data_IF_453172121453
#
_entry.id   IF_453172121453
#
_cell.length_a   1.000
_cell.length_b   1.000
_cell.length_c   1.000
_cell.angle_alpha   90.00
_cell.angle_beta   90.00
_cell.angle_gamma   90.00
#
_symmetry.space_group_name_H-M   'P 1'
#
loop_
_entity.id
_entity.type
_entity.pdbx_description
1 polymer ?
#
# COMPACT_ATOMS: atom_id res chain seq x y z
N UNK A 1 10.15 6.06 15.07
CA UNK A 1 10.06 4.44 15.97
C UNK A 1 11.30 4.26 16.98
N UNK A 2 12.40 5.03 17.14
CA UNK A 2 13.42 4.69 17.61
C UNK A 2 13.67 5.33 19.12
N UNK A 3 12.39 5.71 20.07
CA UNK A 3 12.72 6.29 20.53
C UNK A 3 11.97 6.17 21.92
N UNK A 4 10.90 5.31 21.98
CA UNK A 4 10.55 4.33 23.38
C UNK A 4 11.06 3.22 23.77
N UNK A 5 11.62 3.24 23.92
CA UNK A 5 12.84 1.86 24.89
C UNK A 5 13.82 3.06 25.98
N UNK A 6 13.36 3.46 26.63
CA UNK A 6 14.37 4.21 28.04
C UNK A 6 13.62 3.36 29.07
N UNK A 7 14.55 2.46 29.70
CA UNK A 7 14.44 1.97 30.46
C UNK A 7 14.83 0.12 30.79
N UNK A 8 16.26 0.39 30.73
CA UNK A 8 17.02 -0.84 31.52
C UNK A 8 17.08 -1.91 30.12
N UNK A 9 18.29 -2.38 29.46
CA UNK A 9 18.99 -3.77 29.75
C UNK A 9 18.06 -4.72 28.42
N UNK A 10 17.22 -4.40 27.94
CA UNK A 10 15.79 -5.10 26.57
C UNK A 10 16.31 -4.88 25.55
N UNK A 11 16.98 -6.49 24.82
CA UNK A 11 17.26 -6.09 23.50
C UNK A 11 16.37 -5.46 22.71
N UNK A 12 16.85 -4.64 21.25
CA UNK A 12 16.03 -4.17 20.44
C UNK A 12 14.84 -4.78 19.83
N UNK A 13 13.95 -4.48 19.99
CA UNK A 13 12.67 -5.22 18.79
C UNK A 13 13.03 -5.60 17.61
N UNK A 14 12.46 -6.90 17.13
CA UNK A 14 12.70 -7.01 15.49
C UNK A 14 11.78 -7.29 14.55
N UNK A 15 12.12 -6.24 13.87
CA UNK A 15 10.79 -6.20 12.59
C UNK A 15 10.84 -7.61 11.94
N UNK A 16 8.83 -8.19 11.55
CA UNK A 16 8.87 -8.82 11.09
C UNK A 16 8.30 -8.45 10.38
N UNK A 17 7.83 -7.29 9.46
CA UNK A 17 7.46 -7.12 7.80
C UNK A 17 7.54 -5.25 7.90
N UNK A 18 7.45 -5.63 6.76
CA UNK A 18 6.97 -3.63 6.51
C UNK A 18 5.81 -3.24 6.31
N UNK A 19 5.72 -1.49 6.29
CA UNK A 19 4.44 -1.19 5.71
C UNK A 19 4.71 0.23 5.30
N UNK A 20 4.27 0.38 4.29
CA UNK A 20 5.17 1.54 3.40
C UNK A 20 4.34 3.05 4.47
N UNK A 21 5.66 4.17 4.54
CA UNK A 21 5.49 5.03 5.53
C UNK A 21 4.15 5.60 5.50
N UNK A 22 3.03 5.80 4.93
CA UNK A 22 1.95 6.67 4.64
C UNK A 22 0.83 5.54 5.19
N UNK A 23 1.03 4.01 4.91
CA UNK A 23 0.39 3.47 5.40
C UNK A 23 0.09 2.79 7.01
N UNK A 24 -1.21 3.37 7.58
CA UNK A 24 -1.59 2.84 8.79
C UNK A 24 -1.88 1.35 9.71
N UNK A 25 -1.91 1.05 10.41
CA UNK A 25 -2.67 -0.33 10.87
C UNK A 25 -1.63 -1.24 11.62
N UNK A 26 -2.12 -2.39 11.65
CA UNK A 26 -1.22 -3.30 11.98
C UNK A 26 0.08 -3.50 11.85
N UNK A 27 1.28 -3.45 12.76
CA UNK A 27 2.61 -4.15 12.86
C UNK A 27 3.10 -4.96 13.46
N UNK A 28 3.53 -5.88 13.36
CA UNK A 28 4.15 -6.92 13.63
C UNK A 28 5.58 -6.57 14.72
N UNK A 29 6.11 -6.63 15.12
CA UNK A 29 7.14 -6.59 16.20
C UNK A 29 7.55 -8.08 16.95
N UNK A 30 8.83 -8.54 16.84
CA UNK A 30 9.23 -9.39 17.74
C UNK A 30 10.28 -9.09 18.48
N UNK A 31 9.80 -10.05 20.03
CA UNK A 31 11.33 -9.66 21.19
C UNK A 31 12.56 -10.20 20.99
N UNK A 32 12.90 -11.29 19.97
CA UNK A 32 14.06 -12.15 19.29
C UNK A 32 13.70 -12.53 18.15
N UNK A 33 15.31 -12.28 17.71
CA UNK A 33 15.49 -12.24 16.55
C UNK A 33 15.06 -14.05 15.99
N UNK A 34 15.10 -15.14 16.83
CA UNK A 34 14.18 -16.26 16.21
C UNK A 34 12.76 -16.33 16.15
N UNK A 35 12.16 -15.76 16.89
CA UNK A 35 10.36 -15.12 16.57
C UNK A 35 10.88 -14.29 15.77
N UNK A 36 10.75 -13.33 15.24
CA UNK A 36 11.14 -12.73 13.71
C UNK A 36 11.89 -13.44 12.78
N UNK A 37 12.23 -14.19 12.96
CA UNK A 37 12.70 -15.23 11.71
C UNK A 37 11.64 -15.86 11.75
N UNK A 38 10.74 -16.87 12.34
CA UNK A 38 9.64 -17.39 12.07
C UNK A 38 8.72 -16.68 11.63
N UNK A 39 8.12 -15.48 12.15
CA UNK A 39 7.02 -14.77 11.28
C UNK A 39 7.64 -14.64 10.41
N UNK A 40 8.67 -14.19 9.79
CA UNK A 40 9.19 -13.75 8.34
C UNK A 40 8.99 -14.50 7.57
N UNK A 41 9.37 -15.73 8.09
CA UNK A 41 8.99 -16.99 7.02
C UNK A 41 7.60 -17.54 6.67
N UNK A 42 6.69 -16.95 8.11
CA UNK A 42 4.84 -16.96 7.17
C UNK A 42 4.56 -15.83 6.47
N UNK A 43 5.49 -14.71 6.33
CA UNK A 43 5.28 -13.31 5.44
C UNK A 43 5.54 -14.04 4.44
N UNK A 44 6.98 -14.55 3.92
CA UNK A 44 7.61 -15.19 3.03
C UNK A 44 7.01 -16.23 2.14
N UNK A 45 6.64 -17.61 3.11
CA UNK A 45 5.41 -18.47 2.59
C UNK A 45 3.66 -17.90 2.27
N UNK A 46 3.58 -16.58 2.62
CA UNK A 46 2.20 -16.18 2.37
C UNK A 46 1.52 -16.95 3.19
N UNK A 47 1.94 -17.57 4.38
CA UNK A 47 0.63 -17.98 5.12
C UNK A 47 -0.30 -17.04 6.18
N UNK A 48 0.53 -15.61 6.06
CA UNK A 48 -0.12 -14.23 7.15
C UNK A 48 -1.29 -13.90 5.57
N UNK A 49 -2.24 -13.71 6.32
CA UNK A 49 -3.48 -13.44 5.65
C UNK A 49 -3.79 -11.79 5.72
N UNK A 50 -3.78 -10.95 4.87
CA UNK A 50 -3.45 -9.48 5.19
C UNK A 50 -4.83 -9.09 4.50
N UNK A 51 -5.88 -8.19 5.28
CA UNK A 51 -7.03 -7.31 5.10
C UNK A 51 -6.71 -6.12 5.43
N UNK A 52 -6.69 -5.28 4.07
CA UNK A 52 -6.57 -3.54 4.01
C UNK A 52 -7.83 -2.92 3.78
N UNK A 53 -8.14 -1.59 4.48
CA UNK A 53 -9.48 -1.33 3.99
C UNK A 53 -8.52 0.45 3.65
N UNK A 54 -9.45 0.85 2.51
CA UNK A 54 -8.73 2.28 1.69
C UNK A 54 -9.94 2.69 1.02
N UNK A 55 -10.23 3.88 1.40
CA UNK A 55 -11.12 5.14 0.59
C UNK A 55 -10.43 5.46 -0.76
N UNK A 56 -11.39 5.35 -1.88
CA UNK A 56 -10.94 5.33 -3.07
C UNK A 56 -11.62 6.40 -3.89
N UNK A 57 -11.15 7.20 -4.61
CA UNK A 57 -12.10 8.16 -5.36
C UNK A 57 -12.69 7.25 -6.46
N UNK A 58 -13.87 7.28 -7.07
CA UNK A 58 -14.93 6.58 -7.54
C UNK A 58 -15.53 5.53 -7.14
N UNK A 59 -15.59 4.27 -8.12
CA UNK A 59 -16.45 3.19 -7.58
C UNK A 59 -15.84 2.48 -8.51
N UNK A 60 -15.44 0.75 -8.52
CA UNK A 60 -14.67 0.10 -9.19
C UNK A 60 -15.76 -0.77 -9.53
N UNK A 61 -15.92 -0.98 -10.94
CA UNK A 61 -17.09 -1.88 -11.82
C UNK A 61 -16.13 -2.81 -12.32
N UNK A 62 -16.63 -4.18 -11.96
CA UNK A 62 -17.52 -4.42 -10.98
C UNK A 62 -17.44 -4.27 -9.74
N UNK A 63 -18.37 -4.69 -8.40
CA UNK A 63 -18.12 -3.88 -7.08
C UNK A 63 -17.25 -5.09 -6.18
N UNK A 64 -16.66 -6.18 -6.85
CA UNK A 64 -15.61 -6.96 -6.09
C UNK A 64 -15.30 -7.79 -7.43
N UNK A 65 -13.75 -8.42 -7.17
CA UNK A 65 -13.09 -9.06 -7.91
C UNK A 65 -11.90 -8.95 -8.00
N UNK A 66 -11.53 -9.32 -8.80
CA UNK A 66 -9.18 -9.54 -8.62
C UNK A 66 -8.53 -8.50 -9.78
N UNK A 67 -7.06 -8.02 -9.25
CA UNK A 67 -6.31 -7.09 -10.01
C UNK A 67 -5.39 -8.05 -10.25
N UNK A 68 -5.23 -8.97 -11.18
CA UNK A 68 -3.74 -9.44 -11.67
C UNK A 68 -2.96 -8.84 -12.54
N UNK A 69 -2.53 -7.91 -12.46
CA UNK A 69 -1.54 -7.39 -13.45
C UNK A 69 0.17 -7.12 -12.68
N UNK A 70 0.83 -7.71 -13.61
CA UNK A 70 1.89 -7.16 -12.64
C UNK A 70 2.65 -5.80 -13.04
N UNK A 71 3.35 -5.79 -12.12
CA UNK A 71 3.81 -4.18 -10.87
C UNK A 71 5.26 -4.24 -11.52
N UNK A 72 6.03 -3.12 -11.68
CA UNK A 72 7.30 -3.20 -12.16
C UNK A 72 7.87 -1.92 -11.80
N UNK A 73 8.93 -1.52 -11.13
CA UNK A 73 9.53 -0.33 -10.77
C UNK A 73 10.11 0.06 -12.14
N UNK A 74 9.75 1.40 -12.64
CA UNK A 74 10.46 2.21 -13.74
C UNK A 74 10.80 3.52 -13.05
N UNK A 75 12.39 3.80 -13.89
CA UNK A 75 12.83 5.06 -13.78
C UNK A 75 11.88 5.94 -14.85
N UNK A 76 11.56 7.30 -14.27
CA UNK A 76 10.46 8.29 -14.53
C UNK A 76 11.43 9.21 -15.31
N UNK A 77 11.22 9.99 -16.21
CA UNK A 77 12.08 11.04 -17.15
C UNK A 77 11.40 12.40 -16.23
N UNK A 78 12.08 12.96 -15.89
CA UNK A 78 11.97 14.50 -15.65
C UNK A 78 13.43 15.35 -14.85
N UNK A 79 13.29 16.21 -14.40
CA UNK A 79 14.69 16.79 -13.99
C UNK A 79 15.52 16.23 -12.99
N UNK A 80 15.42 15.33 -12.21
CA UNK A 80 16.04 14.24 -11.23
C UNK A 80 15.58 12.81 -11.91
N UNK A 81 16.30 11.61 -11.62
CA UNK A 81 15.89 10.38 -11.53
C UNK A 81 14.85 9.70 -10.08
N UNK A 82 13.92 9.17 -11.00
CA UNK A 82 13.28 9.08 -9.41
C UNK A 82 12.49 7.77 -9.96
N UNK A 83 12.43 6.60 -9.17
CA UNK A 83 11.43 5.55 -9.39
C UNK A 83 9.94 5.31 -9.00
N UNK A 84 8.97 4.86 -10.00
CA UNK A 84 8.04 4.74 -9.27
C UNK A 84 7.10 3.27 -10.01
N UNK A 85 6.54 2.75 -9.31
CA UNK A 85 5.94 1.46 -9.46
C UNK A 85 4.77 1.92 -10.47
N UNK A 86 4.73 0.99 -12.01
CA UNK A 86 3.91 1.08 -12.45
C UNK A 86 3.33 -0.02 -13.36
N UNK A 87 2.12 -0.46 -13.74
CA UNK A 87 1.42 -1.88 -14.47
C UNK A 87 2.53 -2.26 -15.73
N UNK A 88 2.75 -3.51 -15.83
CA UNK A 88 3.28 -4.30 -16.63
C UNK A 88 2.45 -5.27 -17.34
N UNK A 89 1.59 -5.00 -17.77
CA UNK A 89 0.56 -5.94 -18.65
C UNK A 89 1.60 -6.72 -19.50
N UNK A 90 0.77 -7.97 -20.29
CA UNK A 90 1.31 -8.65 -20.94
C UNK A 90 0.60 -9.14 -21.85
N UNK A 91 0.04 -7.61 -22.13
CA UNK A 91 -0.59 -7.55 -23.84
C UNK A 91 -0.32 -5.98 -23.62
N UNK A 92 -0.41 -5.57 -24.99
CA UNK A 92 -0.65 -4.31 -25.73
C UNK A 92 -1.83 -3.98 -26.38
N UNK A 93 -2.79 -2.93 -26.29
CA UNK A 93 -3.48 -2.44 -26.93
C UNK A 93 -3.09 -2.24 -28.49
N UNK A 94 -3.48 -2.69 -29.27
CA UNK A 94 -3.47 -1.84 -30.85
C UNK A 94 -4.15 -1.07 -31.06
N UNK A 95 -3.87 -0.10 -30.91
CA UNK A 95 -5.23 1.35 -31.12
C UNK A 95 -5.64 1.15 -32.54
N UNK A 96 -5.05 1.43 -33.24
CA UNK A 96 -5.88 0.85 -34.92
C UNK A 96 -6.38 -0.14 -35.19
N UNK A 97 -6.10 -1.18 -34.87
CA UNK A 97 -7.17 -2.63 -34.72
C UNK A 97 -7.78 -2.85 -33.78
N UNK A 98 -8.22 -2.23 -32.94
CA UNK A 98 -8.91 -2.29 -31.61
C UNK A 98 -8.20 -3.96 -30.87
N UNK A 99 -7.09 -4.44 -31.50
CA UNK A 99 -6.65 -6.07 -30.51
C UNK A 99 -5.64 -5.74 -29.78
N UNK A 100 -6.28 -7.16 -29.12
CA UNK A 100 -4.84 -7.29 -28.01
C UNK A 100 -3.76 -7.83 -28.70
N UNK A 101 -2.20 -7.18 -28.36
CA UNK A 101 -1.25 -8.36 -28.93
C UNK A 101 -0.54 -8.34 -27.39
N UNK A 102 -0.41 -10.18 -27.19
CA UNK A 102 0.38 -10.76 -26.31
C UNK A 102 1.85 -10.23 -26.47
N UNK A 103 2.69 -9.66 -25.62
CA UNK A 103 3.74 -9.31 -25.34
C UNK A 103 4.75 -9.67 -24.22
N UNK A 104 5.89 -10.11 -24.40
CA UNK A 104 6.94 -10.40 -23.78
C UNK A 104 6.42 -10.19 -22.37
N UNK A 105 6.77 -10.74 -21.16
CA UNK A 105 6.62 -10.41 -19.75
C UNK A 105 8.03 -9.24 -19.73
N UNK A 106 7.79 -7.83 -19.18
CA UNK A 106 8.97 -6.88 -18.58
C UNK A 106 9.49 -7.68 -17.92
N UNK A 107 11.21 -7.57 -17.77
CA UNK A 107 12.17 -7.76 -16.64
C UNK A 107 12.10 -6.77 -16.18
N UNK A 108 11.94 -7.60 -14.86
CA UNK A 108 11.87 -7.13 -13.97
C UNK A 108 10.38 -7.10 -13.16
N UNK A 109 9.51 -7.65 -14.04
CA UNK A 109 7.96 -7.08 -13.32
C UNK A 109 7.80 -8.61 -12.71
N UNK A 110 7.79 -7.90 -11.39
CA UNK A 110 6.94 -9.08 -10.39
C UNK A 110 5.59 -9.16 -10.09
N UNK A 111 5.26 -10.61 -10.45
CA UNK A 111 3.39 -11.09 -10.60
C UNK A 111 2.48 -10.25 -9.07
N UNK A 112 1.46 -9.11 -9.18
CA UNK A 112 0.69 -8.73 -8.32
C UNK A 112 -0.44 -8.84 -8.78
N UNK A 113 -0.91 -9.23 -7.52
CA UNK A 113 -2.22 -9.84 -7.19
C UNK A 113 -3.19 -9.35 -6.32
N UNK A 114 -4.10 -8.23 -6.06
CA UNK A 114 -5.24 -7.61 -5.40
C UNK A 114 -6.52 -8.34 -5.22
N UNK A 115 -7.20 -8.75 -4.48
CA UNK A 115 -8.44 -9.22 -4.47
C UNK A 115 -9.11 -7.55 -3.70
N UNK A 116 -10.34 -7.42 -3.96
CA UNK A 116 -11.43 -6.03 -3.44
C UNK A 116 -12.53 -6.44 -3.43
N UNK A 117 -13.00 -5.55 -2.26
CA UNK A 117 -14.59 -5.86 -2.51
C UNK A 117 -15.20 -4.29 -2.04
N UNK A 118 -15.68 -3.93 -2.48
CA UNK A 118 -16.30 -2.75 -2.47
C UNK A 118 -17.83 -2.83 -1.13
N UNK A 119 -17.14 -2.04 -0.03
CA UNK A 119 -18.16 -2.14 1.42
C UNK A 119 -19.19 -0.99 1.40
N UNK A 120 -19.29 0.47 1.14
CA UNK A 120 -19.82 1.60 0.35
C UNK A 120 -19.64 1.86 -0.47
N UNK A 121 -20.10 2.67 -1.40
CA UNK A 121 -20.04 4.03 -1.70
C UNK A 121 -20.78 5.28 -1.88
N UNK A 122 -20.36 6.27 -1.66
CA UNK A 122 -21.14 7.43 -1.48
C UNK A 122 -19.97 8.79 -2.17
N UNK A 123 -20.58 9.61 -2.43
CA UNK A 123 -20.14 11.14 -2.58
C UNK A 123 -19.27 11.19 -3.34
N UNK A 124 -18.38 10.48 -4.70
CA UNK A 124 -18.00 9.80 -5.33
C UNK A 124 -16.81 9.35 -5.25
N UNK A 125 -16.72 8.63 -4.10
CA UNK A 125 -15.69 7.87 -3.41
C UNK A 125 -16.51 6.66 -3.26
N UNK A 126 -15.42 5.46 -3.21
CA UNK A 126 -15.69 3.99 -2.11
C UNK A 126 -14.79 3.92 -0.92
N UNK A 127 -15.37 2.80 -0.09
CA UNK A 127 -14.61 2.18 0.75
C UNK A 127 -14.61 0.66 0.43
N UNK A 128 -13.14 0.46 0.38
CA UNK A 128 -12.88 -1.21 -0.25
C UNK A 128 -11.88 -1.76 0.67
N UNK A 129 -12.09 -2.82 0.73
CA UNK A 129 -11.63 -4.01 1.35
C UNK A 129 -10.56 -4.57 0.69
N UNK A 130 -9.26 -4.66 1.07
CA UNK A 130 -8.47 -4.61 0.02
C UNK A 130 -7.58 -6.42 0.57
N UNK A 131 -7.21 -7.58 -0.27
CA UNK A 131 -6.21 -8.38 0.43
C UNK A 131 -5.37 -8.86 -0.81
N UNK A 132 -3.88 -8.33 -0.77
CA UNK A 132 -2.75 -8.67 -1.30
C UNK A 132 -2.87 -10.14 -1.12
N UNK A 133 -3.06 -10.87 -2.47
CA UNK A 133 -2.56 -12.45 -2.19
C UNK A 133 -1.27 -12.50 -2.75
N UNK A 134 -0.65 -11.09 -3.36
CA UNK A 134 0.76 -11.67 -3.72
C UNK A 134 1.98 -12.41 -3.74
N UNK A 135 2.25 -13.12 -4.36
CA UNK A 135 3.01 -14.25 -4.23
C UNK A 135 2.41 -15.76 -4.06
N UNK A 136 1.75 -15.91 -4.96
CA UNK A 136 1.27 -17.59 -4.94
C UNK A 136 2.15 -18.09 -5.64
N UNK A 137 3.08 -18.74 -5.73
CA UNK A 137 4.27 -19.31 -6.89
C UNK A 137 3.40 -20.48 -6.94
N UNK A 138 2.85 -20.53 -8.68
CA UNK A 138 2.50 -21.91 -9.18
C UNK A 138 3.78 -22.56 -8.57
N UNK A 139 3.09 -23.97 -7.68
CA UNK A 139 4.23 -25.06 -7.00
C UNK A 139 5.08 -24.97 -8.46
N UNK A 140 6.34 -24.72 -8.34
CA UNK A 140 7.62 -25.43 -8.54
C UNK A 140 8.62 -25.38 -7.70
N UNK A 141 8.34 -27.16 -7.22
CA UNK A 141 9.10 -27.44 -5.97
C UNK A 141 10.78 -27.05 -6.17
N UNK A 142 11.65 -26.09 -5.77
CA UNK A 142 12.97 -25.80 -5.40
C UNK A 142 13.11 -25.35 -4.20
N UNK A 143 13.93 -26.17 -3.14
CA UNK A 143 14.89 -26.70 -2.21
C UNK A 143 15.35 -25.37 -1.29
N UNK A 144 14.89 -25.60 0.12
CA UNK A 144 15.28 -24.88 1.35
C UNK A 144 16.51 -24.37 1.38
N UNK A 145 16.21 -22.88 1.58
CA UNK A 145 17.97 -22.37 1.86
C UNK A 145 18.34 -22.07 3.22
N UNK A 146 19.04 -22.02 3.67
CA UNK A 146 19.59 -22.04 5.14
C UNK A 146 19.08 -20.63 5.30
N UNK A 147 19.30 -20.60 7.03
CA UNK A 147 19.04 -19.02 7.46
C UNK A 147 19.98 -18.23 7.55
N UNK A 148 20.73 -17.45 7.33
CA UNK A 148 21.41 -16.49 7.66
C UNK A 148 21.87 -16.81 9.21
N UNK A 149 23.22 -16.56 10.00
CA UNK A 149 23.04 -16.36 11.07
C UNK A 149 24.09 -15.10 10.78
N UNK A 150 23.86 -13.90 11.83
CA UNK A 150 24.53 -12.87 12.02
C UNK A 150 24.74 -11.73 11.34
N UNK A 151 24.64 -10.58 11.79
CA UNK A 151 25.10 -9.15 11.61
C UNK A 151 24.27 -8.28 10.24
N UNK A 152 23.41 -7.28 10.96
CA UNK A 152 23.43 -5.96 10.55
C UNK A 152 23.37 -5.46 9.16
N UNK A 153 23.05 -6.48 7.68
CA UNK A 153 22.52 -6.46 6.54
C UNK A 153 21.30 -5.80 6.65
N UNK A 154 21.22 -4.79 5.98
CA UNK A 154 19.71 -4.04 5.32
C UNK A 154 19.76 -4.24 4.12
N UNK A 155 19.42 -5.75 3.77
CA UNK A 155 18.54 -5.83 2.95
C UNK A 155 17.21 -6.27 3.19
N UNK A 156 15.92 -5.85 2.24
CA UNK A 156 14.99 -5.87 2.00
C UNK A 156 14.26 -7.13 2.90
N UNK A 157 13.88 -6.86 3.90
CA UNK A 157 13.08 -7.90 4.26
C UNK A 157 11.82 -8.86 3.45
N UNK A 158 12.65 -10.58 3.45
CA UNK A 158 11.78 -11.34 2.74
C UNK A 158 10.60 -11.59 2.84
N UNK A 159 9.73 -11.75 2.34
CA UNK A 159 8.64 -11.66 1.77
C UNK A 159 7.62 -10.73 2.49
N UNK A 160 7.72 -9.59 2.32
CA UNK A 160 7.16 -8.08 2.03
C UNK A 160 6.34 -8.52 0.74
N UNK A 161 5.41 -8.07 0.65
CA UNK A 161 4.05 -7.89 -0.71
C UNK A 161 4.70 -6.96 -1.48
N UNK A 162 4.52 -7.22 -2.65
CA UNK A 162 4.90 -6.24 -3.92
C UNK A 162 5.00 -4.14 -3.33
N UNK A 163 6.22 -3.71 -3.80
CA UNK A 163 6.08 -2.00 -3.41
C UNK A 163 4.79 -1.29 -4.04
N UNK A 164 4.35 -0.83 -3.05
CA UNK A 164 3.35 -0.35 -3.70
C UNK A 164 2.00 -0.88 -4.43
N UNK A 165 1.90 -2.09 -4.33
CA UNK A 165 0.92 -3.07 -5.26
C UNK A 165 -0.45 -2.33 -4.59
N UNK A 166 -1.11 -2.42 -4.16
CA UNK A 166 -2.35 -1.58 -3.27
C UNK A 166 -2.84 -0.53 -4.16
N UNK A 167 -1.87 0.55 -3.88
CA UNK A 167 -1.84 2.01 -4.66
C UNK A 167 -1.80 1.84 -6.20
N UNK A 168 -1.22 0.98 -6.59
CA UNK A 168 -0.69 0.80 -8.60
C UNK A 168 -2.30 0.02 -8.65
N UNK A 169 -2.75 -0.98 -8.02
CA UNK A 169 -3.96 -1.59 -8.73
C UNK A 169 -4.82 -1.01 -8.38
N UNK A 170 -5.17 -0.01 -7.44
CA UNK A 170 -6.03 0.52 -7.57
C UNK A 170 -5.93 1.73 -8.33
N UNK A 171 -5.10 2.47 -8.61
CA UNK A 171 -5.16 3.62 -9.74
C UNK A 171 -4.91 3.75 -10.68
N UNK A 172 -4.48 2.49 -11.08
CA UNK A 172 -4.23 2.07 -12.75
C UNK A 172 -4.95 1.07 -13.49
N UNK A 173 -5.01 0.09 -12.59
CA UNK A 173 -5.77 -1.24 -12.85
C UNK A 173 -7.35 -0.88 -12.84
N UNK A 174 -8.14 -0.53 -11.33
CA UNK A 174 -9.36 0.21 -11.31
C UNK A 174 -9.65 1.38 -11.59
N UNK A 175 -8.75 2.10 -12.06
CA UNK A 175 -8.82 3.74 -12.36
C UNK A 175 -9.38 4.68 -10.72
N UNK A 176 -9.22 3.87 -9.69
CA UNK A 176 -9.91 4.60 -8.38
C UNK A 176 -8.66 4.62 -7.81
N UNK A 177 -8.18 6.03 -7.67
CA UNK A 177 -7.09 6.09 -6.80
C UNK A 177 -7.04 6.30 -5.69
N UNK A 178 -6.41 5.41 -4.48
CA UNK A 178 -6.62 6.09 -3.12
C UNK A 178 -6.57 7.36 -2.60
N UNK A 179 -7.59 8.05 -1.80
CA UNK A 179 -7.65 9.52 -1.35
C UNK A 179 -7.03 9.83 -0.61
N UNK A 180 -5.99 10.87 -0.81
CA UNK A 180 -4.79 11.63 -0.61
C UNK A 180 -3.59 10.80 -1.21
N UNK A 181 -3.74 9.74 -1.88
CA UNK A 181 -2.71 9.24 -2.90
C UNK A 181 -2.05 10.33 -4.23
N UNK A 182 -1.15 11.33 -3.43
CA UNK A 182 -0.83 12.36 -4.41
C UNK A 182 0.39 12.04 -5.44
N UNK A 183 0.84 10.40 -5.25
CA UNK A 183 1.59 10.17 -5.80
C UNK A 183 1.16 8.89 -7.16
N UNK A 184 0.09 8.66 -6.81
CA UNK A 184 -0.35 7.68 -8.00
C UNK A 184 -1.97 8.54 -8.90
N UNK A 185 -2.33 8.96 -7.81
CA UNK A 185 -3.48 10.12 -8.94
C UNK A 185 -3.39 10.49 -10.04
N UNK A 186 -1.93 10.30 -10.44
CA UNK A 186 -2.24 11.16 -12.05
C UNK A 186 -1.71 10.42 -12.84
N UNK A 187 -2.18 10.13 -14.14
CA UNK A 187 -1.54 8.85 -15.09
C UNK A 187 -0.68 9.43 -15.86
N UNK A 188 -0.57 11.03 -15.83
CA UNK A 188 0.28 11.49 -16.99
C UNK A 188 1.64 12.12 -16.00
N UNK A 189 1.88 12.36 -15.22
CA UNK A 189 2.92 13.25 -13.71
C UNK A 189 2.81 12.79 -12.47
N UNK A 190 4.25 12.86 -12.34
CA UNK A 190 4.54 12.33 -10.86
C UNK A 190 4.54 12.92 -9.92
N UNK A 191 4.24 12.64 -8.52
CA UNK A 191 4.20 13.49 -7.60
C UNK A 191 5.25 12.27 -6.44
N UNK A 192 6.01 13.37 -4.89
CA UNK A 192 5.85 13.11 -4.11
C UNK A 192 4.97 13.18 -2.92
N UNK A 193 4.42 12.25 -1.85
CA UNK A 193 3.14 12.40 -0.72
C UNK A 193 4.18 12.71 0.83
N UNK A 194 3.88 13.85 1.22
CA UNK A 194 4.30 14.60 2.43
C UNK A 194 3.56 14.33 3.89
N UNK A 195 4.41 13.52 4.64
CA UNK A 195 4.03 13.01 5.73
C UNK A 195 3.43 14.51 6.52
N UNK A 196 2.10 14.41 7.25
CA UNK A 196 2.08 15.43 8.23
C UNK A 196 2.63 15.77 9.37
N UNK A 197 3.74 15.54 9.43
CA UNK A 197 4.82 15.84 11.02
C UNK A 197 5.63 16.49 10.96
N UNK A 198 5.99 17.58 9.30
CA UNK A 198 6.55 18.29 9.63
C UNK A 198 5.88 19.64 10.17
N UNK A 199 5.74 20.23 11.13
CA UNK A 199 5.20 21.81 12.09
C UNK A 199 6.81 21.37 13.30
N UNK A 200 7.64 21.84 12.44
CA UNK A 200 8.93 21.77 13.32
C UNK A 200 9.94 22.99 12.48
N UNK A 201 9.96 24.33 12.71
CA UNK A 201 10.70 25.37 12.51
C UNK A 201 10.72 25.29 10.97
N UNK A 202 10.72 26.45 10.05
CA UNK A 202 10.65 26.70 8.54
C UNK A 202 12.06 27.76 8.92
N UNK A 203 13.21 27.27 7.80
CA UNK A 203 13.70 27.77 7.76
C UNK A 203 14.03 29.27 6.57
N UNK A 204 14.14 30.55 6.83
CA UNK A 204 14.02 31.59 6.10
C UNK A 204 14.47 31.67 4.55
N UNK A 205 14.92 30.85 3.80
CA UNK A 205 15.69 30.66 2.90
C UNK A 205 14.82 29.71 1.37
N UNK A 206 14.83 30.47 0.44
CA UNK A 206 13.93 29.40 -0.57
C UNK A 206 15.15 28.56 -1.26
N UNK A 207 15.72 27.48 -0.40
CA UNK A 207 15.83 26.15 -1.15
C UNK A 207 14.91 25.73 -2.08
N UNK A 208 15.52 25.57 -3.29
CA UNK A 208 15.29 25.16 -4.78
C UNK A 208 14.09 24.03 -4.36
N UNK A 209 12.67 23.93 -4.56
CA UNK A 209 12.64 22.54 -3.36
C UNK A 209 12.47 21.63 -4.59
N UNK A 210 12.70 20.27 -4.66
CA UNK A 210 12.82 18.91 -5.72
C UNK A 210 11.30 19.28 -5.87
N UNK A 211 11.15 18.68 -7.84
CA UNK A 211 9.59 19.31 -8.02
C UNK A 211 8.73 18.95 -7.54
N UNK A 212 7.75 19.63 -7.10
CA UNK A 212 6.63 19.41 -6.36
C UNK A 212 5.85 18.89 -7.19
N UNK A 213 4.85 17.24 -6.50
CA UNK A 213 4.00 17.12 -6.37
C UNK A 213 3.07 17.46 -6.74
N UNK A 214 2.01 17.67 -7.81
CA UNK A 214 0.94 17.77 -7.96
C UNK A 214 -0.51 17.07 -6.83
N UNK A 215 -1.03 18.05 -6.26
CA UNK A 215 -2.04 17.32 -5.29
C UNK A 215 -2.72 16.18 -6.00
N UNK A 216 -3.86 15.39 -5.52
CA UNK A 216 -4.79 14.75 -6.21
C UNK A 216 -5.52 15.87 -6.45
N UNK A 217 -6.14 15.56 -7.68
CA UNK A 217 -7.40 16.29 -8.14
C UNK A 217 -9.05 15.43 -7.16
N UNK A 218 -9.70 16.09 -7.11
CA UNK A 218 -10.59 15.66 -6.23
C UNK A 218 -12.13 16.38 -6.68
N UNK A 219 -13.25 15.32 -6.62
CA UNK A 219 -14.41 15.68 -7.35
C UNK A 219 -15.13 16.57 -6.74
N UNK A 220 -15.92 17.65 -7.09
CA UNK A 220 -16.42 18.52 -6.20
C UNK A 220 -17.33 18.24 -5.03
N UNK A 221 -18.24 17.64 -5.30
CA UNK A 221 -19.08 16.82 -4.05
C UNK A 221 -17.90 16.03 -3.31
N UNK A 222 -16.76 15.45 -3.79
CA UNK A 222 -16.26 15.21 -2.52
C UNK A 222 -15.16 16.08 -1.65
N UNK A 223 -15.06 17.28 -2.14
CA UNK A 223 -14.61 18.59 -2.06
C UNK A 223 -15.30 19.31 -0.66
N UNK A 224 -16.51 19.47 -1.01
CA UNK A 224 -17.70 20.12 -0.37
C UNK A 224 -18.00 19.02 0.96
N UNK A 225 -18.00 17.75 0.65
CA UNK A 225 -18.28 16.83 1.81
C UNK A 225 -17.22 16.97 2.68
N UNK A 226 -15.94 16.84 2.38
CA UNK A 226 -14.34 17.29 2.87
C UNK A 226 -14.75 18.54 3.50
N UNK A 227 -14.99 19.60 3.22
CA UNK A 227 -15.35 20.46 3.45
C UNK A 227 -13.73 21.36 3.26
N UNK A 228 -13.46 21.36 2.46
CA UNK A 228 -11.83 21.29 1.80
C UNK A 228 -11.91 22.12 0.85
N UNK A 229 -11.03 22.68 0.68
CA UNK A 229 -10.50 23.71 -0.77
C UNK A 229 -9.64 22.61 -2.15
N UNK A 230 -9.62 22.65 -2.97
CA UNK A 230 -8.57 21.93 -4.05
C UNK A 230 -7.26 22.42 -3.67
N UNK A 231 -6.73 23.51 -3.52
CA UNK A 231 -5.42 24.17 -2.97
C UNK A 231 -5.01 22.71 -1.51
N UNK A 232 -5.93 22.88 -0.75
CA UNK A 232 -5.24 21.90 0.64
C UNK A 232 -5.63 20.75 1.09
N UNK A 233 -5.68 20.08 -0.69
CA UNK A 233 -5.85 18.84 -1.14
C UNK A 233 -4.53 18.14 -0.44
N UNK A 234 -3.36 18.43 -1.18
CA UNK A 234 -2.19 18.57 -0.27
C UNK A 234 -1.55 17.78 0.91
N UNK A 235 -2.65 18.31 1.72
CA UNK A 235 -2.10 18.02 2.97
C UNK A 235 -2.99 16.70 3.33
N UNK A 236 -4.03 16.11 2.19
CA UNK A 236 -4.63 14.55 2.93
C UNK A 236 -3.98 13.75 3.13
N UNK A 237 -4.08 13.16 4.06
CA UNK A 237 -3.01 11.62 4.26
C UNK A 237 -3.53 10.74 3.31
N UNK A 238 -2.94 9.99 2.94
CA UNK A 238 -2.98 8.31 2.55
C UNK A 238 -4.39 7.41 3.24
N UNK A 239 -5.55 7.30 2.81
CA UNK A 239 -6.24 6.46 3.31
C UNK A 239 -6.43 5.37 2.63
N UNK A 240 -5.42 4.59 3.37
CA UNK A 240 -4.87 2.93 3.24
C UNK A 240 -4.49 2.69 4.74
N UNK A 241 -5.58 1.83 4.84
CA UNK A 241 -5.05 1.47 6.46
C UNK A 241 -5.25 -0.43 6.15
N UNK A 242 -4.38 -1.19 7.01
CA UNK A 242 -3.84 -2.59 7.56
C UNK A 242 -4.62 -2.88 8.50
N UNK A 243 -6.28 -3.29 8.50
CA UNK A 243 -7.38 -3.43 9.14
C UNK A 243 -6.82 -4.60 9.93
N UNK A 244 -6.47 -6.08 9.45
CA UNK A 244 -6.45 -7.29 10.03
C UNK A 244 -5.35 -7.86 9.17
N UNK A 245 -4.30 -8.70 10.63
CA UNK A 245 -3.32 -9.53 9.86
C UNK A 245 -3.85 -10.92 10.91
N UNK A 246 -4.00 -12.27 9.84
CA UNK A 246 -4.48 -13.50 10.59
C UNK A 246 -2.93 -14.17 10.51
N UNK A 247 -2.40 -14.20 11.28
CA UNK A 247 -1.30 -15.49 11.39
C UNK A 247 -1.97 -16.77 11.73
N UNK A 248 -0.90 -17.97 10.62
CA UNK A 248 -1.54 -19.42 11.39
C UNK A 248 -1.24 -19.95 12.52
N UNK A 249 -1.80 -21.05 13.14
CA UNK A 249 -2.05 -21.37 14.53
C UNK A 249 -0.26 -21.94 14.71
N UNK A 250 0.28 -21.82 15.66
CA UNK A 250 1.23 -22.98 15.59
C UNK A 250 0.65 -24.00 15.81
N UNK A 251 1.51 -24.97 16.33
CA UNK A 251 1.10 -26.57 16.40
C UNK A 251 0.30 -27.05 18.20
N UNK A 252 -1.39 -27.05 17.52
CA UNK A 252 -1.93 -27.15 18.87
C UNK A 252 -3.03 -25.32 18.87
N UNK A 253 -2.65 -24.33 18.16
CA UNK A 253 -3.25 -23.33 18.73
C UNK A 253 -4.30 -22.87 17.63
N UNK A 254 -5.24 -21.93 18.50
CA UNK A 254 -5.83 -20.93 17.26
C UNK A 254 -5.37 -19.90 16.34
N UNK A 255 -5.48 -19.77 15.10
CA UNK A 255 -4.74 -18.68 14.41
C UNK A 255 -5.17 -17.24 15.49
N UNK A 256 -4.14 -16.58 15.01
CA UNK A 256 -4.02 -15.32 15.98
C UNK A 256 -4.23 -13.93 14.78
N UNK A 257 -5.23 -13.56 15.53
CA UNK A 257 -5.92 -12.29 14.61
C UNK A 257 -5.67 -11.25 15.27
N UNK A 258 -4.71 -10.42 14.37
CA UNK A 258 -4.44 -9.26 14.96
C UNK A 258 -5.43 -8.47 14.18
N UNK A 259 -6.77 -7.23 14.89
CA UNK A 259 -7.51 -6.25 14.23
C UNK A 259 -7.09 -4.84 14.87
N UNK A 260 -6.82 -3.90 14.30
CA UNK A 260 -6.60 -2.62 14.14
C UNK A 260 -7.60 -1.66 14.08
N UNK A 261 -8.07 -0.43 14.57
CA UNK A 261 -9.38 0.47 14.56
C UNK A 261 -8.42 1.47 13.31
N UNK A 262 -9.20 1.90 12.49
CA UNK A 262 -8.89 2.94 12.05
C UNK A 262 -8.56 4.49 12.26
N UNK A 263 -7.57 5.08 12.03
CA UNK A 263 -7.29 6.02 13.12
C UNK A 263 -8.31 7.14 12.93
N UNK A 264 -8.60 8.36 13.50
CA UNK A 264 -9.63 9.67 13.82
C UNK A 264 -9.53 10.01 12.51
N UNK A 265 -8.47 10.31 11.62
CA UNK A 265 -8.52 10.94 10.58
C UNK A 265 -9.42 10.36 9.39
N UNK A 266 -9.27 9.34 9.57
CA UNK A 266 -9.47 8.18 8.56
C UNK A 266 -11.47 7.85 8.64
N UNK A 267 -11.69 7.48 9.79
CA UNK A 267 -12.86 7.14 10.84
C UNK A 267 -14.01 9.05 10.08
N UNK A 268 -13.19 9.98 10.46
CA UNK A 268 -13.78 11.29 10.46
C UNK A 268 -14.24 11.52 8.70
N UNK A 269 -13.32 11.16 8.16
CA UNK A 269 -13.37 11.16 6.30
C UNK A 269 -14.34 10.17 5.93
N UNK A 270 -14.77 8.83 6.52
CA UNK A 270 -15.76 8.03 6.33
C UNK A 270 -17.07 8.72 6.35
N UNK A 271 -17.27 9.60 7.99
CA UNK A 271 -18.54 10.15 8.29
C UNK A 271 -18.73 11.12 7.16
N UNK A 272 -17.92 12.11 7.17
CA UNK A 272 -17.81 12.90 5.47
C UNK A 272 -18.03 13.10 4.53
N UNK A 273 -17.92 11.68 4.28
CA UNK A 273 -18.44 11.14 3.17
C UNK A 273 -19.38 10.18 2.66
N UNK A 274 -20.23 9.78 3.79
CA UNK A 274 -21.55 8.84 4.34
C UNK A 274 -20.50 7.28 3.77
N UNK A 275 -19.55 7.17 3.92
CA UNK A 275 -19.03 6.08 3.37
C UNK A 275 -19.04 5.19 5.17
N UNK A 276 -20.48 4.39 5.30
CA UNK A 276 -20.66 3.51 6.61
C UNK A 276 -20.55 2.01 5.83
N UNK A 277 -19.83 1.46 6.17
CA UNK A 277 -20.00 -0.26 5.66
C UNK A 277 -21.07 -0.81 6.00
N UNK A 278 -22.42 -1.35 5.64
CA UNK A 278 -22.98 -2.34 5.70
C UNK A 278 -22.30 -3.15 6.98
N UNK A 279 -22.77 -3.23 7.93
CA UNK A 279 -22.49 -4.13 9.05
C UNK A 279 -21.91 -5.42 8.61
N UNK A 280 -20.68 -5.47 8.81
CA UNK A 280 -19.90 -6.94 8.44
C UNK A 280 -19.66 -7.74 9.85
#
# INVERSE_FOLDING_TARGET
LGAMLGGAGAPPLCLCHRLDKETTGVMVLARGAEAAARVRLLFKERRVEKVYWAIALGQPEPTEGVVDIPVVEKEVQGGQAHFKMTLAPNYRLDREAGKEVKIRKARGAESAVTRYRVLAAASGCSLLELQPITGKRRRRRSRCVPLPTGSGDVSPLPGAGVKHQIRVHLAYGLGCPILGDHKYSHWRKLAPQVSARRRARLPRRPLRSPARSRPQKLPEVTLKRLKLEQAKARHLPLHLHARRLSLPPGTGAAPLELLCQPPAFFRNTLRRLKLEPAEA
#
